data_IF_834080852066
#
_entry.id   IF_834080852066
#
_cell.length_a   1.000
_cell.length_b   1.000
_cell.length_c   1.000
_cell.angle_alpha   90.00
_cell.angle_beta   90.00
_cell.angle_gamma   90.00
#
_symmetry.space_group_name_H-M   'P 1'
#
loop_
_entity.id
_entity.type
_entity.pdbx_description
1 polymer ?
#
# COMPACT_ATOMS: atom_id res chain seq x y z
N UNK A 1 -51.96 35.31 37.97
CA UNK A 1 -50.74 34.24 38.43
C UNK A 1 -49.83 34.24 37.10
N UNK A 2 -48.73 35.34 37.04
CA UNK A 2 -47.92 35.20 35.96
C UNK A 2 -46.97 33.97 35.80
N UNK A 3 -47.01 33.44 34.45
CA UNK A 3 -46.23 32.41 34.56
C UNK A 3 -44.47 32.85 33.82
N UNK A 4 -43.59 32.86 34.22
CA UNK A 4 -42.00 33.19 33.78
C UNK A 4 -41.81 31.73 33.21
N UNK A 5 -41.54 31.85 31.82
CA UNK A 5 -41.21 30.84 31.04
C UNK A 5 -39.49 30.98 31.22
N UNK A 6 -38.55 30.42 31.84
CA UNK A 6 -37.34 30.02 31.74
C UNK A 6 -37.15 29.13 30.33
N UNK A 7 -36.46 30.14 29.10
CA UNK A 7 -36.01 29.20 28.19
C UNK A 7 -34.30 29.01 28.36
N UNK A 8 -33.88 27.83 28.65
CA UNK A 8 -32.66 27.20 28.60
C UNK A 8 -32.23 27.17 27.56
N UNK A 9 -31.34 28.36 26.64
CA UNK A 9 -30.65 28.14 25.83
C UNK A 9 -29.52 27.34 25.88
N UNK A 10 -29.64 25.89 25.10
CA UNK A 10 -28.39 24.97 24.60
C UNK A 10 -27.41 25.66 24.16
N UNK A 11 -26.58 26.33 24.69
CA UNK A 11 -25.69 26.36 23.63
C UNK A 11 -24.34 25.45 23.35
N UNK A 12 -24.20 24.98 22.26
CA UNK A 12 -23.56 24.00 21.68
C UNK A 12 -22.10 24.66 21.99
N UNK A 13 -21.46 22.88 22.04
CA UNK A 13 -20.04 22.91 22.32
C UNK A 13 -19.35 23.79 21.65
N UNK A 14 -18.17 25.22 21.68
CA UNK A 14 -17.15 25.36 20.80
C UNK A 14 -16.78 23.97 19.85
N UNK A 15 -16.59 24.41 18.57
CA UNK A 15 -16.23 23.20 18.05
C UNK A 15 -14.63 23.72 17.71
N UNK A 16 -13.85 22.87 18.14
CA UNK A 16 -12.68 23.22 18.49
C UNK A 16 -12.34 22.87 16.95
N UNK A 17 -11.34 23.77 16.28
CA UNK A 17 -10.70 23.86 14.73
C UNK A 17 -9.68 23.79 14.84
N UNK A 18 -8.92 22.78 13.80
CA UNK A 18 -7.60 22.54 14.20
C UNK A 18 -6.57 23.64 13.82
N UNK A 19 -6.86 24.86 14.01
CA UNK A 19 -6.35 26.09 14.13
C UNK A 19 -6.15 26.55 15.79
N UNK A 20 -6.79 25.90 16.13
CA UNK A 20 -6.85 25.95 18.15
C UNK A 20 -5.62 25.21 18.47
N UNK A 21 -5.20 24.05 18.02
CA UNK A 21 -4.05 23.24 18.97
C UNK A 21 -3.03 24.09 18.70
N UNK A 22 -2.14 24.14 20.25
CA UNK A 22 -0.86 24.98 20.21
C UNK A 22 0.46 24.37 19.30
N UNK A 23 1.09 25.18 18.61
CA UNK A 23 1.59 24.29 17.98
C UNK A 23 2.79 23.93 18.59
N UNK A 24 2.98 23.64 20.21
CA UNK A 24 3.61 22.43 20.50
C UNK A 24 3.20 21.29 20.51
N UNK A 25 2.28 20.80 20.14
CA UNK A 25 0.82 19.75 20.68
C UNK A 25 0.81 19.19 18.80
N UNK A 26 1.10 19.92 17.83
CA UNK A 26 1.44 19.36 16.21
C UNK A 26 2.42 18.33 16.05
N UNK A 27 1.83 17.48 15.73
CA UNK A 27 2.52 16.48 15.10
C UNK A 27 3.83 17.25 13.99
N UNK A 28 5.03 16.45 14.56
CA UNK A 28 6.52 17.15 14.07
C UNK A 28 6.57 15.84 12.89
N UNK A 29 6.98 16.35 11.59
CA UNK A 29 7.48 15.70 10.63
C UNK A 29 9.23 14.85 10.96
N UNK A 30 9.46 13.48 10.92
CA UNK A 30 9.94 12.74 11.13
C UNK A 30 11.01 12.01 10.15
N UNK A 31 10.38 11.87 9.81
CA UNK A 31 10.92 11.04 8.61
C UNK A 31 10.07 10.77 6.96
N UNK A 32 10.58 11.10 5.86
CA UNK A 32 9.61 10.86 4.37
C UNK A 32 10.04 9.40 4.36
N UNK A 33 9.37 8.96 3.79
CA UNK A 33 9.67 7.75 3.12
C UNK A 33 8.84 7.62 1.51
N UNK A 34 9.44 7.31 0.48
CA UNK A 34 8.89 7.11 -0.94
C UNK A 34 8.84 5.21 -1.25
N UNK A 35 6.80 5.26 -1.16
CA UNK A 35 6.99 4.37 -1.38
C UNK A 35 6.27 4.01 -3.14
N UNK A 36 6.59 2.85 -3.98
CA UNK A 36 6.20 2.31 -4.99
C UNK A 36 5.38 1.20 -5.14
N UNK A 37 4.08 0.91 -6.47
CA UNK A 37 3.75 -0.07 -6.69
C UNK A 37 3.76 -0.14 -8.45
N UNK A 38 3.97 -1.23 -8.71
CA UNK A 38 3.92 -1.77 -10.09
C UNK A 38 3.17 -3.15 -10.25
N UNK A 39 2.03 -3.23 -10.63
CA UNK A 39 1.06 -4.55 -11.51
C UNK A 39 2.44 -5.26 -12.55
N UNK A 40 2.87 -6.66 -12.90
CA UNK A 40 3.77 -7.26 -14.07
C UNK A 40 2.79 -8.30 -14.19
N UNK A 41 1.67 -8.58 -13.86
CA UNK A 41 0.62 -9.48 -13.77
C UNK A 41 0.17 -9.56 -15.60
N UNK A 42 0.60 -8.05 -16.28
CA UNK A 42 -0.25 -7.96 -17.90
C UNK A 42 1.24 -8.11 -18.43
N UNK A 43 2.54 -8.14 -17.71
CA UNK A 43 3.86 -8.12 -18.61
C UNK A 43 3.75 -9.31 -19.61
N UNK A 44 3.53 -9.74 -20.86
CA UNK A 44 3.30 -10.87 -21.49
C UNK A 44 4.63 -10.99 -21.64
N UNK A 45 5.33 -10.63 -21.41
CA UNK A 45 7.08 -11.28 -22.01
C UNK A 45 8.01 -11.59 -20.90
N UNK A 46 8.71 -12.53 -21.52
CA UNK A 46 10.07 -12.93 -20.46
C UNK A 46 10.82 -11.49 -19.79
N UNK A 47 10.98 -11.46 -18.67
CA UNK A 47 12.28 -10.43 -17.94
C UNK A 47 13.20 -11.15 -18.24
N UNK A 48 13.77 -10.26 -18.53
CA UNK A 48 15.57 -10.37 -18.84
C UNK A 48 16.14 -9.80 -18.25
N UNK A 49 17.76 -10.14 -17.50
CA UNK A 49 18.96 -9.16 -16.21
C UNK A 49 18.68 -7.46 -16.98
N UNK A 50 19.05 -7.65 -18.15
CA UNK A 50 19.09 -6.42 -18.54
C UNK A 50 17.59 -4.96 -18.11
N UNK A 51 16.48 -6.07 -18.19
CA UNK A 51 15.38 -5.19 -18.04
C UNK A 51 15.20 -4.61 -16.47
N UNK A 52 15.77 -5.94 -15.57
CA UNK A 52 15.61 -5.75 -14.57
C UNK A 52 16.95 -4.50 -13.86
N UNK A 53 18.08 -4.67 -14.38
CA UNK A 53 18.92 -3.56 -14.17
C UNK A 53 18.47 -1.96 -15.10
N UNK A 54 17.57 -1.74 -16.11
CA UNK A 54 17.01 -0.38 -16.68
C UNK A 54 16.17 -0.23 -15.00
N UNK A 55 15.09 -1.14 -15.00
CA UNK A 55 14.19 -0.89 -14.15
C UNK A 55 14.46 -0.04 -12.26
N UNK A 56 15.75 -1.55 -12.11
CA UNK A 56 16.11 -0.80 -10.76
C UNK A 56 17.02 0.64 -11.36
N UNK A 57 18.04 0.96 -11.92
CA UNK A 57 18.17 2.33 -12.55
C UNK A 57 17.05 3.25 -12.24
N UNK A 58 15.84 3.10 -12.94
CA UNK A 58 15.14 4.00 -12.58
C UNK A 58 14.39 4.10 -11.30
N UNK A 59 14.30 3.01 -10.17
CA UNK A 59 13.90 2.62 -8.90
C UNK A 59 15.18 3.92 -7.86
N UNK A 60 16.00 3.36 -8.11
CA UNK A 60 17.46 4.43 -7.69
C UNK A 60 17.21 6.01 -8.15
N UNK A 61 16.88 6.18 -9.21
CA UNK A 61 16.82 7.74 -9.92
C UNK A 61 15.68 8.29 -9.16
N UNK A 62 14.50 7.31 -8.71
CA UNK A 62 13.18 7.85 -7.95
C UNK A 62 13.94 8.32 -6.27
N UNK A 63 14.76 7.24 -6.06
CA UNK A 63 14.83 7.26 -4.50
C UNK A 63 14.06 6.24 -4.07
N UNK A 64 13.65 5.21 -4.63
CA UNK A 64 12.53 4.33 -4.00
C UNK A 64 13.05 3.37 -3.16
N UNK A 65 12.40 3.76 -1.57
CA UNK A 65 12.60 3.14 -0.44
C UNK A 65 11.82 1.57 -0.12
N UNK A 66 10.62 1.65 -0.57
CA UNK A 66 9.93 0.63 -0.87
C UNK A 66 9.17 0.20 -1.68
N UNK A 67 9.32 -0.77 -2.06
CA UNK A 67 8.69 -1.10 -3.72
C UNK A 67 7.51 -2.40 -3.38
N UNK A 68 6.32 -2.28 -3.95
CA UNK A 68 5.01 -3.51 -4.13
C UNK A 68 5.36 -3.91 -5.27
N UNK A 69 5.73 -5.20 -5.92
CA UNK A 69 5.42 -5.46 -7.22
C UNK A 69 4.00 -7.23 -6.62
N UNK A 70 3.46 -6.62 -7.95
CA UNK A 70 2.22 -7.77 -8.25
C UNK A 70 2.47 -8.04 -9.38
N UNK A 71 2.24 -9.89 -9.20
CA UNK A 71 1.59 -10.60 -10.96
C UNK A 71 3.09 -10.51 -11.07
N UNK A 72 4.24 -11.46 -10.33
CA UNK A 72 5.50 -11.41 -10.85
C UNK A 72 5.77 -13.14 -10.53
N UNK A 73 6.58 -13.16 -11.60
CA UNK A 73 7.05 -14.81 -12.29
C UNK A 73 8.19 -14.80 -11.42
N UNK A 74 8.67 -16.18 -10.62
CA UNK A 74 9.95 -16.04 -10.29
C UNK A 74 10.46 -17.79 -10.57
N UNK A 75 11.40 -17.76 -10.76
CA UNK A 75 12.20 -19.31 -10.49
C UNK A 75 13.18 -19.30 -10.38
N UNK A 76 13.25 -20.06 -8.48
CA UNK A 76 14.17 -19.36 -7.34
C UNK A 76 15.16 -21.06 -7.80
N UNK A 77 14.42 -22.21 -8.29
CA UNK A 77 15.46 -23.21 -8.50
C UNK A 77 16.17 -23.64 -10.33
N UNK A 78 15.85 -22.86 -11.13
CA UNK A 78 16.13 -23.01 -12.24
C UNK A 78 17.34 -22.00 -12.69
N UNK A 79 18.55 -22.75 -12.82
CA UNK A 79 19.74 -21.78 -13.16
C UNK A 79 19.88 -20.89 -14.64
N UNK A 80 18.71 -21.52 -15.33
CA UNK A 80 18.83 -21.29 -16.70
C UNK A 80 17.38 -20.13 -16.88
N UNK A 81 17.38 -19.62 -16.07
CA UNK A 81 16.35 -18.43 -15.53
C UNK A 81 16.25 -17.01 -14.63
N UNK A 82 16.09 -16.05 -15.28
CA UNK A 82 16.60 -14.92 -14.20
C UNK A 82 15.12 -15.16 -12.63
N UNK A 83 15.84 -14.94 -11.69
CA UNK A 83 14.58 -14.88 -10.28
C UNK A 83 14.92 -13.69 -10.64
N UNK A 84 13.81 -13.20 -10.81
CA UNK A 84 13.62 -11.34 -10.21
C UNK A 84 13.45 -10.80 -8.91
N UNK A 85 12.86 -11.60 -8.39
CA UNK A 85 13.04 -11.03 -6.67
C UNK A 85 14.26 -11.53 -6.24
N UNK A 86 15.20 -12.25 -6.71
CA UNK A 86 16.35 -12.39 -6.22
C UNK A 86 17.54 -11.35 -6.62
N UNK A 87 17.48 -10.65 -7.96
CA UNK A 87 18.41 -10.16 -8.79
C UNK A 87 17.70 -8.53 -8.65
N UNK A 88 16.06 -8.37 -8.45
CA UNK A 88 15.91 -7.11 -8.04
C UNK A 88 17.07 -6.35 -6.57
N UNK A 89 16.21 -7.26 -5.57
CA UNK A 89 17.07 -7.06 -4.11
C UNK A 89 18.12 -6.86 -4.03
N UNK A 90 19.14 -7.99 -4.73
CA UNK A 90 20.90 -7.74 -5.08
C UNK A 90 21.21 -6.47 -5.46
N UNK A 91 20.29 -5.96 -7.07
CA UNK A 91 20.82 -4.65 -7.25
C UNK A 91 20.34 -3.57 -6.89
N UNK A 92 19.27 -3.83 -6.02
CA UNK A 92 18.96 -2.57 -4.99
C UNK A 92 19.31 -2.41 -3.49
N UNK A 93 19.81 -3.59 -3.07
CA UNK A 93 20.28 -3.73 -2.22
C UNK A 93 19.03 -3.67 -0.64
N UNK A 94 18.25 -4.34 -1.51
CA UNK A 94 16.95 -4.44 -0.23
C UNK A 94 16.69 -5.65 0.08
N UNK A 95 16.05 -5.42 1.22
CA UNK A 95 15.55 -7.00 1.69
C UNK A 95 14.32 -7.26 0.96
N UNK A 96 13.45 -8.83 0.98
CA UNK A 96 12.27 -8.84 0.26
C UNK A 96 11.77 -9.56 1.18
N UNK A 97 9.95 -9.66 0.94
CA UNK A 97 9.45 -11.10 1.15
C UNK A 97 8.53 -11.42 -0.42
N UNK A 98 8.46 -12.19 -0.18
CA UNK A 98 7.38 -12.59 -1.69
C UNK A 98 6.42 -13.97 -1.48
N UNK A 99 5.02 -13.35 -1.42
CA UNK A 99 4.38 -14.18 -1.05
C UNK A 99 3.31 -14.85 -2.66
N UNK A 100 4.18 -16.48 -2.37
CA UNK A 100 3.37 -16.89 -3.22
C UNK A 100 1.99 -17.58 -3.74
N UNK A 101 1.29 -16.75 -5.08
CA UNK A 101 0.03 -17.47 -5.27
C UNK A 101 0.38 -19.13 -5.89
N UNK A 102 1.00 -19.15 -6.89
CA UNK A 102 0.61 -20.62 -7.65
C UNK A 102 2.51 -20.66 -7.51
N UNK A 103 2.82 -22.04 -7.63
CA UNK A 103 3.86 -23.61 -7.74
C UNK A 103 3.84 -24.14 -8.76
N UNK A 104 3.99 -24.42 -9.91
CA UNK A 104 3.75 -25.15 -11.14
C UNK A 104 5.33 -25.57 -11.67
N UNK A 105 5.83 -26.58 -10.75
CA UNK A 105 7.13 -26.99 -11.48
C UNK A 105 7.89 -26.20 -11.08
N UNK A 106 8.50 -25.53 -10.14
CA UNK A 106 9.61 -24.55 -9.97
C UNK A 106 9.16 -23.13 -10.79
N UNK A 107 8.20 -22.77 -11.38
CA UNK A 107 7.76 -21.88 -11.45
C UNK A 107 6.60 -20.94 -10.71
N UNK A 108 7.06 -19.75 -10.25
CA UNK A 108 5.97 -19.27 -9.03
C UNK A 108 5.41 -18.28 -9.26
N UNK A 109 4.78 -18.07 -9.15
CA UNK A 109 3.81 -16.50 -9.36
C UNK A 109 3.44 -15.96 -7.93
N UNK A 110 3.13 -15.00 -7.88
CA UNK A 110 2.63 -14.02 -6.43
C UNK A 110 3.03 -12.29 -6.30
N UNK A 111 2.92 -11.98 -5.09
CA UNK A 111 3.52 -10.67 -4.93
C UNK A 111 4.60 -10.14 -4.29
N UNK A 112 5.37 -9.49 -4.14
CA UNK A 112 6.73 -9.14 -3.73
C UNK A 112 6.51 -7.62 -2.85
N UNK A 113 7.42 -7.51 -2.00
CA UNK A 113 7.46 -6.58 -1.24
C UNK A 113 9.11 -6.02 -1.33
N UNK A 114 9.77 -5.29 -1.36
CA UNK A 114 11.38 -5.08 -1.16
C UNK A 114 10.88 -3.56 -0.49
N UNK A 115 12.11 -3.72 0.43
CA UNK A 115 12.69 -2.59 1.37
C UNK A 115 14.15 -2.32 1.63
N UNK A 116 14.40 -0.88 1.77
CA UNK A 116 15.60 -0.63 2.17
C UNK A 116 15.95 -1.13 3.60
N UNK A 117 14.75 -1.05 4.58
CA UNK A 117 14.58 -0.90 5.97
C UNK A 117 14.32 -2.25 6.44
N UNK A 118 14.37 -2.64 7.35
CA UNK A 118 14.45 -3.98 7.76
C UNK A 118 13.15 -4.59 8.49
N UNK A 119 12.84 -5.83 7.26
CA UNK A 119 11.29 -6.34 7.47
C UNK A 119 11.22 -7.26 9.04
N UNK A 120 10.27 -6.59 9.44
CA UNK A 120 10.01 -7.19 10.93
C UNK A 120 9.42 -8.88 10.81
N UNK A 121 7.97 -8.70 10.01
CA UNK A 121 7.50 -9.62 9.59
C UNK A 121 6.40 -9.91 8.11
N UNK A 122 6.30 -10.53 7.72
CA UNK A 122 5.20 -10.68 6.43
C UNK A 122 4.58 -11.93 6.79
N UNK A 123 3.21 -12.02 6.18
CA UNK A 123 2.23 -12.84 5.81
C UNK A 123 1.32 -13.05 4.56
N UNK A 124 1.04 -14.55 3.90
CA UNK A 124 0.25 -13.87 3.52
C UNK A 124 -0.88 -14.60 3.68
N UNK A 125 -2.29 -14.12 2.88
CA UNK A 125 -3.53 -14.40 2.75
C UNK A 125 -4.04 -14.99 1.46
N UNK A 126 -4.55 -15.93 1.26
CA UNK A 126 -5.46 -16.59 0.49
C UNK A 126 -6.79 -16.06 0.22
N UNK A 127 -7.42 -15.63 -0.63
CA UNK A 127 -8.41 -15.50 -0.79
C UNK A 127 -9.75 -16.57 -0.66
N UNK A 128 -10.61 -16.59 0.25
CA UNK A 128 -11.90 -17.37 -0.02
C UNK A 128 -13.05 -17.06 -0.59
N UNK A 129 -12.55 -17.30 -1.76
CA UNK A 129 -13.93 -16.42 -3.28
C UNK A 129 -13.73 -17.26 -4.46
N UNK A 130 -14.79 -17.80 -5.20
CA UNK A 130 -14.33 -18.74 -6.18
C UNK A 130 -13.41 -18.11 -7.57
N UNK A 131 -13.66 -16.94 -7.70
CA UNK A 131 -13.07 -15.92 -8.63
C UNK A 131 -11.51 -16.04 -8.40
N UNK A 132 -11.40 -16.09 -7.41
CA UNK A 132 -9.68 -15.58 -6.27
C UNK A 132 -8.94 -16.97 -6.90
N UNK A 133 -8.77 -17.38 -8.29
CA UNK A 133 -8.15 -18.35 -8.70
C UNK A 133 -6.47 -17.91 -8.53
N UNK A 134 -6.04 -18.06 -7.87
CA UNK A 134 -4.22 -17.82 -7.44
C UNK A 134 -4.18 -16.38 -6.80
N UNK A 135 -5.04 -15.14 -7.13
CA UNK A 135 -4.85 -14.14 -6.06
C UNK A 135 -4.57 -14.50 -4.43
N UNK A 136 -4.05 -13.32 -4.11
CA UNK A 136 -3.34 -13.14 -2.47
C UNK A 136 -3.25 -12.04 -2.00
N UNK A 137 -3.44 -11.91 -1.17
CA UNK A 137 -2.70 -10.46 -0.22
C UNK A 137 -1.55 -10.63 0.62
N UNK A 138 -0.56 -10.08 0.26
CA UNK A 138 0.99 -10.55 0.89
C UNK A 138 1.39 -9.09 1.80
N UNK A 139 0.88 -9.21 3.14
CA UNK A 139 1.15 -8.21 4.55
C UNK A 139 2.98 -8.19 4.58
N UNK A 140 3.43 -6.99 4.69
CA UNK A 140 4.81 -7.39 4.98
C UNK A 140 4.62 -5.81 6.62
N UNK A 141 5.43 -6.01 7.55
CA UNK A 141 5.68 -5.17 8.58
C UNK A 141 7.14 -4.61 8.45
N UNK A 142 7.30 -3.00 8.11
CA UNK A 142 8.89 -3.10 8.19
C UNK A 142 9.09 -1.97 8.91
N UNK A 143 10.20 -2.13 9.88
CA UNK A 143 10.48 -1.07 10.51
C UNK A 143 11.29 0.33 10.07
N UNK A 144 10.50 1.04 10.01
CA UNK A 144 10.77 2.59 8.86
C UNK A 144 11.95 3.63 10.30
N UNK A 145 12.22 2.67 11.56
CA UNK A 145 13.00 3.08 12.66
C UNK A 145 12.32 4.33 13.45
N UNK A 146 11.31 4.69 13.33
CA UNK A 146 10.48 5.94 13.94
C UNK A 146 9.21 5.25 14.08
N UNK A 147 8.67 4.35 13.25
CA UNK A 147 7.62 3.63 13.46
C UNK A 147 7.05 2.17 12.37
N UNK A 148 6.72 1.13 12.66
CA UNK A 148 6.48 0.12 11.71
C UNK A 148 5.42 0.59 10.80
N UNK A 149 5.45 0.59 9.54
CA UNK A 149 4.63 0.93 8.60
C UNK A 149 4.29 -0.70 8.27
N UNK A 150 2.95 -1.12 7.87
CA UNK A 150 2.43 -2.02 7.15
C UNK A 150 2.25 -1.94 5.47
N UNK A 151 2.59 -2.24 4.86
CA UNK A 151 2.69 -2.71 3.42
C UNK A 151 1.57 -4.00 3.28
N UNK A 152 0.58 -3.88 2.59
CA UNK A 152 -0.20 -4.66 1.55
C UNK A 152 -0.05 -5.01 0.25
N UNK A 153 0.79 -5.77 -0.73
CA UNK A 153 0.54 -6.31 -1.78
C UNK A 153 -0.35 -7.00 -2.34
N UNK A 154 -1.32 -6.78 -3.08
CA UNK A 154 -2.39 -7.62 -3.65
C UNK A 154 -2.80 -7.88 -4.66
N UNK A 155 -3.39 -8.63 -5.32
CA UNK A 155 -4.23 -8.81 -6.81
C UNK A 155 -5.89 -9.05 -6.26
N UNK A 156 -6.65 -8.38 -6.89
CA UNK A 156 -8.40 -9.02 -6.51
C UNK A 156 -8.50 -9.47 -7.88
N UNK A 157 -9.17 -10.50 -7.63
CA UNK A 157 -10.03 -11.04 -8.72
C UNK A 157 -10.79 -10.01 -9.80
N UNK A 158 -9.68 -10.09 -10.83
CA UNK A 158 -10.74 -9.10 -12.30
C UNK A 158 -12.21 -9.76 -12.06
N UNK A 159 -12.44 -11.11 -12.57
CA UNK A 159 -14.13 -11.13 -12.37
C UNK A 159 -14.77 -10.96 -11.13
N UNK A 160 -14.62 -10.57 -9.94
CA UNK A 160 -15.01 -10.88 -8.94
C UNK A 160 -16.76 -10.02 -8.96
N UNK A 161 -17.57 -11.06 -8.00
CA UNK A 161 -18.72 -10.44 -7.87
C UNK A 161 -18.56 -9.32 -6.63
N UNK A 162 -19.19 -8.11 -6.93
CA UNK A 162 -19.07 -6.86 -5.19
C UNK A 162 -19.17 -7.58 -4.33
N UNK A 163 -19.74 -9.33 -3.98
CA UNK A 163 -19.81 -9.66 -2.39
C UNK A 163 -18.47 -10.29 -2.39
N UNK A 164 -17.70 -10.61 -3.55
CA UNK A 164 -16.43 -11.48 -3.42
C UNK A 164 -15.59 -10.50 -3.25
N UNK A 165 -15.63 -9.31 -3.93
CA UNK A 165 -14.58 -7.93 -3.67
C UNK A 165 -14.55 -7.91 -2.02
N UNK A 166 -16.00 -7.53 -1.85
CA UNK A 166 -16.33 -7.36 -0.27
C UNK A 166 -15.47 -8.24 0.77
N UNK A 167 -15.38 -9.61 0.24
CA UNK A 167 -14.63 -10.59 1.07
C UNK A 167 -13.11 -10.11 1.15
N UNK A 168 -12.97 -10.05 0.21
CA UNK A 168 -11.16 -9.97 -0.26
C UNK A 168 -10.87 -8.79 0.73
N UNK A 169 -11.60 -7.90 0.52
CA UNK A 169 -11.12 -6.81 1.26
C UNK A 169 -11.39 -6.90 2.74
N UNK A 170 -12.26 -7.75 3.00
CA UNK A 170 -12.38 -7.42 4.73
C UNK A 170 -11.21 -8.93 5.05
N UNK A 171 -10.60 -9.62 4.12
CA UNK A 171 -8.88 -10.34 4.41
C UNK A 171 -7.97 -9.22 4.41
N UNK A 172 -8.12 -8.34 3.71
CA UNK A 172 -7.12 -7.12 3.49
C UNK A 172 -7.16 -6.13 4.73
N UNK A 173 -8.47 -6.11 5.56
CA UNK A 173 -8.49 -5.34 6.72
C UNK A 173 -8.34 -5.96 7.90
N UNK A 174 -8.68 -7.51 7.84
CA UNK A 174 -7.33 -7.96 9.28
C UNK A 174 -5.93 -7.93 9.09
N UNK A 175 -5.37 -7.46 8.41
CA UNK A 175 -3.98 -6.87 8.38
C UNK A 175 -3.73 -5.76 8.97
N UNK A 176 -4.72 -4.74 9.26
CA UNK A 176 -4.53 -3.72 10.01
C UNK A 176 -4.83 -3.72 11.72
N UNK A 177 -3.78 -3.38 12.31
CA UNK A 177 -3.78 -4.03 14.10
C UNK A 177 -4.39 -2.51 14.35
N UNK A 178 -4.23 -1.58 14.30
CA UNK A 178 -4.42 -0.34 14.96
C UNK A 178 -5.18 0.57 13.52
N UNK A 179 -6.29 1.22 14.10
CA UNK A 179 -6.43 2.44 12.93
C UNK A 179 -5.60 3.54 12.88
N UNK A 180 -5.02 3.79 14.02
CA UNK A 180 -3.79 4.50 13.85
C UNK A 180 -2.12 4.14 13.15
N UNK A 181 -1.83 3.16 13.00
CA UNK A 181 -1.06 2.56 12.22
C UNK A 181 -0.91 3.00 10.97
N UNK A 182 0.57 3.13 10.28
CA UNK A 182 0.58 3.41 9.00
C UNK A 182 0.16 2.09 7.89
N UNK A 183 -0.78 2.11 7.39
CA UNK A 183 -0.69 1.02 6.67
C UNK A 183 -1.38 1.69 5.26
N UNK A 184 -0.46 0.95 4.15
CA UNK A 184 -0.61 1.34 2.77
C UNK A 184 -1.28 -0.70 1.90
N UNK A 185 -2.09 -0.35 1.39
CA UNK A 185 -2.15 -1.30 0.47
C UNK A 185 -1.77 -0.99 -1.12
N UNK A 186 -1.31 -1.66 -1.97
CA UNK A 186 -0.90 -1.76 -3.37
C UNK A 186 -1.38 -2.77 -3.87
N UNK A 187 -1.55 -2.54 -5.01
CA UNK A 187 -2.31 -3.46 -6.21
C UNK A 187 -3.53 -2.94 -7.35
N UNK A 188 -4.22 -3.45 -8.44
CA UNK A 188 -5.20 -3.10 -8.56
C UNK A 188 -6.38 -3.25 -8.52
N UNK A 189 -6.51 -1.93 -7.04
CA UNK A 189 -7.82 -1.78 -6.41
C UNK A 189 -8.69 -1.16 -6.79
N UNK A 190 -10.05 -1.34 -7.78
CA UNK A 190 -10.44 -0.45 -8.31
C UNK A 190 -10.97 0.88 -7.73
N UNK A 191 -11.31 1.95 -8.63
CA UNK A 191 -11.17 2.98 -8.08
C UNK A 191 -12.88 3.45 -7.78
N UNK A 192 -13.22 2.11 -6.66
CA UNK A 192 -14.64 2.53 -6.31
C UNK A 192 -14.91 3.21 -4.96
N UNK A 193 -14.75 4.51 -5.27
CA UNK A 193 -15.47 5.48 -3.95
C UNK A 193 -16.94 4.93 -3.67
N UNK A 194 -17.36 4.36 -4.52
CA UNK A 194 -19.48 4.28 -4.55
C UNK A 194 -19.88 3.16 -4.00
N UNK A 195 -18.45 2.44 -3.74
CA UNK A 195 -19.21 1.18 -3.39
C UNK A 195 -19.41 0.42 -1.69
N UNK A 196 -20.26 -0.08 -1.21
CA UNK A 196 -20.49 -0.61 0.14
C UNK A 196 -19.46 -1.07 0.46
N UNK A 197 -18.44 -1.86 -0.45
CA UNK A 197 -17.92 -3.06 -0.28
C UNK A 197 -16.44 -2.28 0.06
N UNK A 198 -16.23 -0.87 0.24
CA UNK A 198 -15.11 -0.16 1.16
C UNK A 198 -15.67 0.31 2.18
N UNK A 199 -16.56 0.19 2.85
CA UNK A 199 -17.21 0.77 3.89
C UNK A 199 -16.28 0.30 4.98
N UNK A 200 -15.13 -0.99 4.67
CA UNK A 200 -14.62 -1.41 5.54
C UNK A 200 -13.39 -0.49 6.04
N UNK A 201 -13.05 0.11 4.82
CA UNK A 201 -11.69 1.06 4.57
C UNK A 201 -12.15 2.24 4.74
N UNK A 202 -13.50 3.10 5.70
CA UNK A 202 -14.09 4.16 5.44
C UNK A 202 -12.71 5.61 5.02
N UNK A 203 -12.18 5.42 5.96
CA UNK A 203 -10.68 6.41 5.84
C UNK A 203 -9.62 5.88 4.96
N UNK A 204 -9.67 4.85 4.22
CA UNK A 204 -8.68 4.13 3.04
C UNK A 204 -8.97 5.82 1.16
N UNK A 205 -7.52 6.37 1.23
CA UNK A 205 -7.22 7.14 0.39
C UNK A 205 -6.21 6.81 -0.93
N UNK A 206 -6.92 7.60 -2.02
CA UNK A 206 -5.74 7.09 -2.83
C UNK A 206 -4.83 8.09 -3.05
N UNK A 207 -3.56 7.21 -3.47
CA UNK A 207 -2.19 8.50 -3.60
C UNK A 207 -2.59 9.17 -4.84
N UNK A 208 -2.90 8.90 -5.85
CA UNK A 208 -3.25 9.68 -6.72
C UNK A 208 -4.69 10.41 -6.92
N UNK A 209 -4.77 11.79 -7.25
CA UNK A 209 -5.93 12.53 -7.81
C UNK A 209 -6.60 11.25 -8.56
N UNK A 210 -8.27 10.90 -8.33
CA UNK A 210 -9.26 10.50 -9.40
C UNK A 210 -9.62 10.63 -10.63
N UNK A 211 -8.99 10.01 -11.76
CA UNK A 211 -8.84 10.00 -12.95
C UNK A 211 -7.60 10.12 -13.65
N UNK A 212 -6.52 10.18 -12.36
CA UNK A 212 -5.07 10.16 -12.84
C UNK A 212 -4.49 8.82 -13.49
N UNK A 213 -5.33 7.99 -13.11
CA UNK A 213 -4.52 6.71 -13.49
C UNK A 213 -5.60 5.55 -14.46
N UNK A 214 -5.48 5.36 -15.66
CA UNK A 214 -5.95 4.84 -16.57
C UNK A 214 -6.68 2.84 -15.84
N UNK A 215 -7.31 2.16 -15.94
CA UNK A 215 -7.84 0.88 -14.86
C UNK A 215 -7.22 -0.21 -14.82
N UNK A 216 -5.93 0.34 -15.40
CA UNK A 216 -4.42 -1.50 -15.54
C UNK A 216 -3.41 -0.57 -15.07
N UNK A 217 -3.58 0.38 -14.20
CA UNK A 217 -1.88 1.02 -13.06
C UNK A 217 -2.44 0.48 -11.44
N UNK A 218 -1.35 -0.02 -11.01
CA UNK A 218 -1.20 0.06 -10.05
C UNK A 218 -1.37 1.00 -9.10
N UNK A 219 -2.10 0.52 -8.06
CA UNK A 219 -2.23 2.15 -7.27
C UNK A 219 -1.76 1.92 -5.49
N UNK A 220 -1.61 3.03 -5.06
CA UNK A 220 -1.01 2.63 -3.30
C UNK A 220 -2.53 3.44 -3.09
N UNK A 221 -3.12 3.12 -1.85
CA UNK A 221 -3.94 3.41 -1.10
C UNK A 221 -3.16 3.43 0.14
N UNK A 222 -3.91 4.37 1.09
CA UNK A 222 -3.26 4.77 2.84
C UNK A 222 -4.29 4.96 4.05
N UNK A 223 -4.32 4.48 4.83
CA UNK A 223 -4.75 4.93 5.89
C UNK A 223 -4.46 6.44 6.21
N UNK A 224 -5.31 7.61 6.33
CA UNK A 224 -4.75 8.70 6.59
C UNK A 224 -4.96 8.56 7.99
N UNK A 225 -3.94 9.38 8.71
CA UNK A 225 -4.17 10.07 10.06
C UNK A 225 -2.96 10.93 10.56
N UNK A 226 -2.99 11.38 11.75
CA UNK A 226 -2.02 12.58 11.53
C UNK A 226 -0.68 11.91 12.13
N UNK A 227 -0.49 11.01 11.77
CA UNK A 227 1.04 10.49 12.25
C UNK A 227 1.53 10.02 10.48
N UNK A 228 0.59 9.47 9.86
CA UNK A 228 1.07 9.11 8.22
C UNK A 228 0.04 10.16 7.43
N UNK A 229 0.90 10.85 6.57
CA UNK A 229 0.16 11.78 5.20
C UNK A 229 1.12 11.06 4.22
N UNK A 230 0.35 11.14 2.66
CA UNK A 230 1.17 11.84 1.66
C UNK A 230 1.26 13.09 1.86
N UNK A 231 2.59 13.58 1.27
CA UNK A 231 3.21 14.62 0.72
C UNK A 231 3.23 14.74 -1.04
N UNK A 232 3.69 14.03 -1.47
CA UNK A 232 3.85 13.91 -2.68
C UNK A 232 3.02 12.81 -3.52
N UNK A 233 2.87 12.39 -5.09
CA UNK A 233 2.08 11.38 -5.41
C UNK A 233 2.37 11.37 -7.44
N UNK A 234 2.84 10.71 -7.87
CA UNK A 234 2.74 10.82 -9.15
C UNK A 234 3.14 8.90 -9.45
N UNK A 235 2.88 9.65 -11.10
CA UNK A 235 3.21 8.22 -12.09
C UNK A 235 4.46 8.22 -12.87
N UNK A 236 5.49 7.16 -13.02
CA UNK A 236 6.49 7.32 -13.58
C UNK A 236 6.67 5.58 -14.11
N UNK A 237 7.12 6.15 -15.70
CA UNK A 237 7.01 5.40 -16.60
C UNK A 237 8.29 4.36 -16.92
N UNK A 238 7.99 3.33 -16.95
CA UNK A 238 9.48 2.30 -17.24
C UNK A 238 9.63 1.51 -17.89
N UNK A 239 10.62 0.77 -18.27
CA UNK A 239 10.13 -0.77 -19.26
C UNK A 239 9.40 -2.04 -18.66
N UNK A 240 9.21 -2.02 -17.52
CA UNK A 240 8.56 -2.58 -17.13
C UNK A 240 6.56 -2.67 -16.78
N UNK A 241 6.56 -1.20 -16.87
CA UNK A 241 5.57 -0.46 -16.46
C UNK A 241 4.96 0.56 -15.92
N UNK A 242 3.66 1.39 -15.64
CA UNK A 242 3.91 2.54 -14.83
C UNK A 242 4.20 2.24 -13.64
N UNK A 243 5.29 2.60 -12.68
CA UNK A 243 4.61 3.35 -11.30
C UNK A 243 3.96 3.75 -10.92
N UNK A 244 3.34 3.52 -10.34
CA UNK A 244 2.64 4.67 -8.83
C UNK A 244 3.84 4.77 -7.66
N UNK A 245 3.85 6.40 -7.33
CA UNK A 245 5.00 6.44 -6.61
C UNK A 245 4.56 7.43 -5.69
N UNK A 246 4.46 7.28 -4.29
CA UNK A 246 3.42 7.80 -3.46
C UNK A 246 5.26 8.32 -1.80
N UNK A 247 5.16 9.40 -1.78
CA UNK A 247 6.16 10.37 -1.04
C UNK A 247 5.01 10.27 0.48
N UNK A 248 5.07 9.86 1.45
CA UNK A 248 4.67 9.42 3.33
C UNK A 248 5.81 10.48 4.19
N UNK A 249 4.99 11.09 4.60
CA UNK A 249 5.56 11.94 5.98
C UNK A 249 5.27 11.13 7.15
N UNK A 250 6.02 10.81 7.78
CA UNK A 250 5.98 9.58 9.24
C UNK A 250 6.21 11.10 10.24
N UNK A 251 5.53 11.46 10.93
CA UNK A 251 5.03 12.27 12.08
C UNK A 251 4.87 11.57 13.37
N UNK A 252 5.86 12.20 14.26
CA UNK A 252 5.59 11.79 15.65
C UNK A 252 4.73 12.77 16.50
N UNK A 253 4.28 12.29 17.66
CA UNK A 253 3.36 13.48 18.27
C UNK A 253 4.16 14.42 19.09
N UNK A 254 4.63 15.53 19.30
CA UNK A 254 4.88 16.21 20.76
C UNK A 254 4.86 15.37 22.27
N UNK A 255 5.86 14.99 22.37
CA UNK A 255 5.77 14.66 23.92
C UNK A 255 6.00 15.84 24.65
N UNK A 256 4.33 16.10 25.37
CA UNK A 256 4.64 16.98 26.35
C UNK A 256 5.27 15.98 27.49
N UNK A 257 6.45 17.38 28.06
CA UNK A 257 7.49 16.35 28.98
C UNK A 257 6.32 17.43 30.02
#
# INVERSE_FOLDING_TARGET
LVGFLFLAGCSAPPTVTKSDVPALLQPKLTLSIKVACVDLSGYGKRIEKKDIERFSATLKKEQIEILAVQGITRYPNVKTRVDFVNELAVQMDMRHAFGESIDISGRQEGNAVFSVYPIRSNQKKEYDVPSAFAETALHVSIDAGVMDVAIVSTRLPVKASSDELAKCMRTIAEFQKSPDAPFVVTGNLPAYKKSRDFEIFTDLQSSLPDGSAKLQTSRLWYMQGDLFKVVNARTVKTELGTLTVAEFGLYQQSRTQ
#
